data_IF_101336326973
#
_entry.id   IF_101336326973
#
_cell.length_a   1.000
_cell.length_b   1.000
_cell.length_c   1.000
_cell.angle_alpha   90.00
_cell.angle_beta   90.00
_cell.angle_gamma   90.00
#
_symmetry.space_group_name_H-M   'P 1'
#
loop_
_entity.id
_entity.type
_entity.pdbx_description
1 polymer ?
#
# COMPACT_ATOMS: atom_id res chain seq x y z
N UNK A 1 1.10 5.93 -18.02
CA UNK A 1 1.29 5.85 -16.64
C UNK A 1 1.86 7.12 -16.03
N UNK A 2 3.28 7.81 -16.23
CA UNK A 2 3.55 8.87 -15.53
C UNK A 2 3.11 10.13 -15.71
N UNK A 3 1.70 9.94 -16.12
CA UNK A 3 0.92 11.43 -15.93
C UNK A 3 -0.17 10.80 -15.31
N UNK A 4 -0.73 9.54 -15.14
CA UNK A 4 -1.57 9.06 -14.13
C UNK A 4 -0.70 9.15 -12.87
N UNK A 5 0.21 8.36 -12.61
CA UNK A 5 1.29 9.20 -11.59
C UNK A 5 1.30 10.20 -10.59
N UNK A 6 1.46 11.14 -11.43
CA UNK A 6 1.83 12.90 -11.46
C UNK A 6 0.74 13.55 -11.11
N UNK A 7 -0.61 13.35 -11.55
CA UNK A 7 -2.14 13.27 -11.37
C UNK A 7 -2.33 12.81 -9.46
N UNK A 8 -2.02 11.24 -9.16
CA UNK A 8 -2.19 11.14 -7.50
C UNK A 8 -0.88 12.07 -6.78
N UNK A 9 -0.06 12.51 -7.07
CA UNK A 9 0.30 13.24 -6.33
C UNK A 9 -0.15 14.46 -5.94
N UNK A 10 -1.30 14.95 -6.94
CA UNK A 10 -1.64 16.41 -7.01
C UNK A 10 -3.16 16.02 -6.29
N UNK A 11 -3.95 15.14 -6.69
CA UNK A 11 -5.53 14.65 -6.70
C UNK A 11 -5.34 13.71 -5.90
N UNK A 12 -6.57 13.27 -5.44
CA UNK A 12 -6.93 12.05 -4.43
C UNK A 12 -7.33 10.60 -5.63
N UNK A 13 -7.27 9.31 -5.51
CA UNK A 13 -7.72 8.47 -6.57
C UNK A 13 -8.99 8.66 -7.13
N UNK A 14 -9.80 8.75 -5.98
CA UNK A 14 -11.59 9.08 -6.41
C UNK A 14 -11.61 10.28 -7.49
N UNK A 15 -10.83 11.18 -7.55
CA UNK A 15 -10.92 12.41 -8.70
C UNK A 15 -10.02 12.00 -10.17
N UNK A 16 -8.94 11.25 -9.62
CA UNK A 16 -8.26 11.08 -11.43
C UNK A 16 -9.73 10.61 -12.46
N UNK A 17 -9.73 11.04 -13.09
CA UNK A 17 -10.33 10.60 -14.68
C UNK A 17 -10.01 10.15 -15.96
N UNK A 18 -10.46 9.20 -16.71
CA UNK A 18 -9.98 9.11 -18.11
C UNK A 18 -10.03 10.46 -18.69
N UNK A 19 -10.85 11.38 -18.44
CA UNK A 19 -10.85 12.79 -19.65
C UNK A 19 -9.88 13.46 -19.35
N UNK A 20 -9.26 13.81 -17.72
CA UNK A 20 -8.71 14.48 -17.01
C UNK A 20 -7.15 13.97 -17.93
N UNK A 21 -7.19 12.83 -17.78
CA UNK A 21 -6.18 11.75 -18.06
C UNK A 21 -5.67 12.16 -19.34
N UNK A 22 -6.54 11.89 -20.56
CA UNK A 22 -6.78 12.08 -22.16
C UNK A 22 -5.90 13.16 -21.95
N UNK A 23 -6.67 14.96 -21.65
CA UNK A 23 -5.98 16.27 -21.46
C UNK A 23 -4.73 16.86 -21.55
N UNK A 24 -4.05 16.29 -20.04
CA UNK A 24 -3.24 15.88 -20.06
C UNK A 24 -1.71 15.37 -20.55
N UNK A 25 -2.01 14.28 -21.27
CA UNK A 25 -1.64 13.32 -22.17
C UNK A 25 -1.61 14.27 -23.54
N UNK A 26 -2.58 15.18 -23.95
CA UNK A 26 -2.63 15.95 -25.34
C UNK A 26 -3.32 14.86 -26.13
N UNK A 27 -4.12 13.73 -25.72
CA UNK A 27 -4.80 13.07 -26.80
C UNK A 27 -6.40 12.61 -26.53
N UNK A 28 -6.84 12.49 -27.68
CA UNK A 28 -8.35 12.48 -27.57
C UNK A 28 -8.47 11.01 -27.35
N UNK A 29 -9.57 11.09 -26.60
CA UNK A 29 -10.21 10.13 -25.16
C UNK A 29 -10.29 9.05 -26.02
N UNK A 30 -10.50 8.86 -27.28
CA UNK A 30 -11.15 7.19 -28.35
C UNK A 30 -9.53 6.73 -28.40
N UNK A 31 -8.09 7.84 -28.17
CA UNK A 31 -6.94 7.33 -28.31
C UNK A 31 -6.31 6.31 -27.32
N UNK A 32 -6.80 7.01 -25.67
CA UNK A 32 -6.31 6.82 -24.79
C UNK A 32 -7.36 5.01 -24.57
N UNK A 33 -8.54 5.19 -24.65
CA UNK A 33 -9.36 4.10 -24.81
C UNK A 33 -9.11 2.72 -25.48
N UNK A 34 -7.73 2.86 -26.30
CA UNK A 34 -6.77 1.97 -27.36
C UNK A 34 -6.06 0.86 -26.77
N UNK A 35 -5.77 2.00 -25.35
CA UNK A 35 -4.47 1.30 -24.35
C UNK A 35 -5.41 1.10 -22.98
N UNK A 36 -6.03 1.55 -22.76
CA UNK A 36 -6.86 1.08 -21.21
C UNK A 36 -8.27 1.25 -21.44
N UNK A 37 -9.26 0.47 -21.38
CA UNK A 37 -10.21 0.37 -21.30
C UNK A 37 -11.20 1.04 -20.12
N UNK A 38 -10.92 1.66 -18.88
CA UNK A 38 -11.33 2.37 -18.34
C UNK A 38 -10.20 3.11 -17.22
N UNK A 39 -10.44 3.93 -16.56
CA UNK A 39 -9.71 4.26 -15.47
C UNK A 39 -9.12 3.32 -14.49
N UNK A 40 -9.90 2.82 -13.70
CA UNK A 40 -9.69 1.52 -12.83
C UNK A 40 -8.77 0.80 -13.49
N UNK A 41 -8.85 0.75 -14.72
CA UNK A 41 -7.32 -0.48 -15.43
C UNK A 41 -6.16 0.40 -15.73
N UNK A 42 -6.21 1.64 -15.69
CA UNK A 42 -4.98 2.06 -15.46
C UNK A 42 -4.74 2.51 -13.84
N UNK A 43 -5.32 2.65 -13.49
CA UNK A 43 -4.59 2.53 -11.75
C UNK A 43 -4.85 1.34 -11.01
N UNK A 44 -5.22 -0.09 -11.50
CA UNK A 44 -5.15 -1.27 -11.45
C UNK A 44 -3.34 -1.45 -11.40
N UNK A 45 -2.77 -1.18 -12.87
CA UNK A 45 -1.64 -1.37 -13.45
C UNK A 45 -0.62 -0.18 -12.71
N UNK A 46 -1.34 0.55 -12.22
CA UNK A 46 -0.03 1.78 -11.75
C UNK A 46 0.49 1.09 -10.56
N UNK A 47 -0.63 0.72 -9.81
CA UNK A 47 -0.60 -0.21 -8.50
C UNK A 47 0.70 -1.10 -8.90
N UNK A 48 0.17 -2.48 -9.60
CA UNK A 48 1.39 -2.96 -10.06
C UNK A 48 2.92 -2.42 -10.17
N UNK A 49 3.12 -1.49 -10.99
CA UNK A 49 4.12 -0.87 -10.73
C UNK A 49 5.00 -0.58 -9.41
N UNK A 50 3.86 0.34 -8.99
CA UNK A 50 3.94 0.61 -7.46
C UNK A 50 4.68 -0.11 -6.61
N UNK A 51 3.96 -1.59 -6.62
CA UNK A 51 4.56 -2.41 -5.69
C UNK A 51 5.28 -3.21 -6.29
N UNK A 52 6.00 -3.07 -7.36
CA UNK A 52 6.96 -3.39 -8.25
C UNK A 52 8.25 -3.06 -7.45
N UNK A 53 8.63 -1.56 -7.97
CA UNK A 53 9.67 -0.63 -7.53
C UNK A 53 9.38 -0.66 -5.73
N UNK A 54 8.27 -0.58 -5.01
CA UNK A 54 8.59 -0.93 -3.54
C UNK A 54 9.25 -1.90 -2.75
N UNK A 55 8.90 -3.17 -3.50
CA UNK A 55 8.94 -3.93 -3.56
C UNK A 55 10.80 -4.11 -3.49
N UNK A 56 11.30 -4.24 -4.53
CA UNK A 56 12.77 -4.19 -4.85
C UNK A 56 13.77 -2.54 -3.65
N UNK A 57 13.06 -1.74 -3.70
CA UNK A 57 13.43 -0.98 -2.21
C UNK A 57 13.05 -1.73 -0.88
N UNK A 58 12.17 -2.25 -0.77
CA UNK A 58 12.32 -3.12 0.48
C UNK A 58 13.25 -4.19 0.60
N UNK A 59 13.66 -4.60 -0.28
CA UNK A 59 14.28 -5.93 -0.13
C UNK A 59 16.00 -5.62 -0.13
N UNK A 60 16.61 -4.16 -0.23
CA UNK A 60 17.53 -3.57 -0.22
C UNK A 60 17.50 -3.13 1.48
N UNK A 61 16.25 -2.61 1.84
CA UNK A 61 16.17 -1.88 3.40
C UNK A 61 15.98 -3.61 4.74
N UNK A 62 15.47 -4.30 3.58
CA UNK A 62 15.55 -5.34 4.91
C UNK A 62 16.80 -6.15 4.71
N UNK A 63 17.43 -6.00 3.67
CA UNK A 63 18.92 -6.91 3.78
C UNK A 63 19.83 -5.79 4.53
N UNK A 64 19.86 -4.39 4.56
CA UNK A 64 20.83 -3.81 5.57
C UNK A 64 19.91 -3.50 6.64
N UNK A 65 18.88 -3.71 7.21
CA UNK A 65 18.41 -3.31 8.22
C UNK A 65 17.95 -4.56 9.05
N UNK A 66 17.97 -5.56 9.14
CA UNK A 66 17.74 -6.74 9.92
C UNK A 66 19.04 -7.68 9.59
N UNK A 67 19.96 -8.03 10.95
CA UNK A 67 21.21 -8.99 11.28
C UNK A 67 20.17 -10.42 11.16
N UNK A 68 20.49 -11.32 11.00
CA UNK A 68 20.08 -12.66 10.40
C UNK A 68 20.56 -13.39 11.94
N UNK A 69 21.78 -13.19 12.73
CA UNK A 69 21.67 -13.50 14.04
C UNK A 69 20.88 -13.17 14.99
N UNK A 70 20.18 -11.99 15.33
CA UNK A 70 19.86 -11.23 16.47
C UNK A 70 18.52 -12.31 17.14
N UNK A 71 17.83 -11.65 17.89
CA UNK A 71 16.94 -12.51 18.53
C UNK A 71 15.67 -12.55 17.38
N UNK A 72 14.77 -13.51 17.89
CA UNK A 72 13.56 -12.66 16.51
C UNK A 72 12.96 -12.04 16.77
N UNK A 73 12.33 -11.76 18.32
CA UNK A 73 11.45 -10.32 18.61
C UNK A 73 12.33 -8.95 17.74
N UNK A 74 13.78 -9.22 17.87
CA UNK A 74 14.52 -7.87 17.58
C UNK A 74 14.58 -7.89 16.11
N UNK A 75 14.75 -9.26 15.07
CA UNK A 75 14.33 -9.00 13.97
C UNK A 75 12.68 -8.61 13.66
N UNK A 76 11.64 -9.28 14.04
CA UNK A 76 10.27 -8.87 14.08
C UNK A 76 10.19 -7.19 13.97
N UNK A 77 10.43 -6.61 15.65
CA UNK A 77 10.36 -5.29 15.35
C UNK A 77 11.10 -4.33 14.36
N UNK A 78 12.91 -4.91 13.76
CA UNK A 78 13.40 -4.14 12.93
C UNK A 78 12.61 -4.38 11.55
N UNK A 79 11.58 -5.27 11.40
CA UNK A 79 10.79 -5.66 9.91
C UNK A 79 9.54 -4.92 10.05
N UNK A 80 8.87 -4.99 11.35
CA UNK A 80 7.24 -3.50 11.46
C UNK A 80 8.40 -1.96 11.63
N UNK A 81 9.27 -1.90 11.74
CA UNK A 81 10.30 -0.19 11.59
C UNK A 81 9.56 0.25 9.91
N UNK A 82 11.00 -1.09 9.53
CA UNK A 82 11.42 -1.21 7.78
C UNK A 82 9.59 -1.43 7.14
N UNK A 83 8.67 -1.77 7.51
CA UNK A 83 7.47 -1.67 6.85
C UNK A 83 7.17 -0.38 6.90
N UNK A 84 6.58 -0.26 8.25
CA UNK A 84 6.16 0.91 8.33
C UNK A 84 6.51 2.45 7.53
N UNK A 85 7.55 2.24 8.06
CA UNK A 85 8.50 3.19 7.12
C UNK A 85 8.51 3.80 5.99
N UNK A 86 8.70 2.34 4.65
CA UNK A 86 8.56 2.41 3.58
C UNK A 86 7.13 2.50 3.36
N UNK A 87 6.07 2.35 3.58
CA UNK A 87 4.22 2.28 3.46
C UNK A 87 4.12 3.37 3.73
N UNK A 88 4.54 4.51 4.89
CA UNK A 88 4.26 5.46 5.03
C UNK A 88 4.71 6.65 4.29
N UNK A 89 5.77 6.36 3.83
CA UNK A 89 6.26 7.36 2.94
C UNK A 89 5.99 7.44 1.46
N UNK A 90 4.80 6.29 1.13
CA UNK A 90 4.18 5.66 -0.04
C UNK A 90 2.91 5.76 -0.06
N UNK A 91 2.34 7.12 0.50
CA UNK A 91 0.91 7.11 0.73
C UNK A 91 -0.23 6.94 -0.55
N UNK A 92 0.25 7.29 -1.58
CA UNK A 92 -0.23 6.95 -3.23
C UNK A 92 -0.39 5.69 -3.39
N UNK A 93 0.42 4.67 -2.78
CA UNK A 93 0.21 3.36 -3.04
C UNK A 93 -0.46 2.59 -1.64
N UNK A 94 -0.61 3.05 -0.79
CA UNK A 94 -1.31 2.53 0.11
C UNK A 94 -2.98 3.04 -0.38
N UNK A 95 -2.95 4.28 -0.81
CA UNK A 95 -4.25 4.83 -1.38
C UNK A 95 -4.70 3.69 -2.51
N UNK A 96 -4.13 3.46 -3.33
CA UNK A 96 -4.20 2.99 -4.83
C UNK A 96 -4.83 1.20 -4.09
N UNK A 97 -4.11 0.70 -2.37
CA UNK A 97 -4.36 -0.73 -2.30
C UNK A 97 -5.59 -0.25 -2.09
N UNK A 98 -5.88 0.48 -0.73
CA UNK A 98 -6.81 0.75 -0.10
C UNK A 98 -8.47 0.92 -0.66
N UNK A 99 -8.13 1.21 -2.21
CA UNK A 99 -9.13 1.59 -3.14
C UNK A 99 -9.61 0.81 -4.02
N UNK A 100 -8.34 -0.80 -4.09
CA UNK A 100 -8.67 -1.58 -5.03
C UNK A 100 -9.88 -2.34 -4.82
N UNK A 101 -10.44 -3.06 -3.63
CA UNK A 101 -11.18 -3.84 -3.82
C UNK A 101 -12.65 -3.36 -3.37
N UNK A 102 -12.36 -2.16 -3.25
CA UNK A 102 -13.98 -0.86 -2.79
C UNK A 102 -13.86 -0.37 -4.22
N UNK A 103 -13.46 -0.47 -5.13
CA UNK A 103 -13.63 0.50 -6.39
C UNK A 103 -12.96 0.04 -7.73
N UNK A 104 -11.81 -0.04 -7.33
CA UNK A 104 -10.83 -0.10 -8.87
C UNK A 104 -11.11 -1.70 -9.20
N UNK A 105 -11.46 -2.80 -8.68
CA UNK A 105 -12.06 -3.81 -9.39
C UNK A 105 -13.25 -4.04 -9.87
N UNK A 106 -14.07 -2.71 -9.24
CA UNK A 106 -15.59 -3.09 -9.91
C UNK A 106 -16.09 -2.23 -11.38
N UNK A 107 -14.83 -2.08 -11.86
CA UNK A 107 -15.24 -1.13 -12.96
C UNK A 107 -14.33 -1.66 -14.10
N UNK A 108 -14.03 -2.76 -14.50
CA UNK A 108 -13.14 -3.63 -15.42
C UNK A 108 -13.51 -4.28 -15.99
N UNK A 109 -13.00 -4.94 -16.97
CA UNK A 109 -13.14 -6.32 -17.61
C UNK A 109 -12.62 -7.07 -17.00
N UNK A 110 -13.45 -8.63 -16.81
CA UNK A 110 -12.88 -10.37 -15.88
C UNK A 110 -11.66 -10.17 -17.10
N UNK A 111 -11.28 -10.10 -17.97
CA UNK A 111 -9.85 -10.31 -18.53
C UNK A 111 -8.64 -8.85 -17.58
N UNK A 112 -9.31 -8.32 -17.91
CA UNK A 112 -8.14 -6.96 -16.95
C UNK A 112 -8.07 -7.67 -15.11
N UNK A 113 -9.07 -8.36 -14.72
CA UNK A 113 -9.04 -8.48 -13.56
C UNK A 113 -8.15 -9.66 -13.23
N UNK A 114 -8.31 -10.23 -14.19
CA UNK A 114 -7.61 -11.70 -14.32
C UNK A 114 -6.15 -11.21 -14.26
N UNK A 115 -5.82 -10.18 -15.10
CA UNK A 115 -4.50 -10.07 -15.49
C UNK A 115 -3.88 -9.57 -14.07
N UNK A 116 -4.53 -8.25 -13.04
CA UNK A 116 -4.42 -7.84 -12.45
C UNK A 116 -3.73 -8.86 -11.25
N UNK A 117 -5.07 -9.64 -10.89
CA UNK A 117 -4.95 -10.92 -9.88
C UNK A 117 -3.50 -11.64 -9.95
N UNK A 118 -3.64 -12.04 -10.82
CA UNK A 118 -2.23 -13.17 -11.22
C UNK A 118 -0.83 -12.19 -11.01
N UNK A 119 -0.64 -10.49 -11.44
CA UNK A 119 0.38 -9.85 -11.20
C UNK A 119 0.26 -9.92 -9.56
N UNK A 120 -0.62 -9.19 -8.75
CA UNK A 120 -0.76 -9.27 -7.40
C UNK A 120 -0.19 -10.55 -6.64
N UNK A 121 -0.58 -11.32 -7.29
CA UNK A 121 -0.61 -12.73 -6.22
C UNK A 121 1.63 -13.21 -6.63
N UNK A 122 1.62 -12.93 -7.76
CA UNK A 122 3.22 -12.63 -7.88
C UNK A 122 4.09 -11.65 -7.14
N UNK A 123 3.30 -10.11 -6.50
CA UNK A 123 4.28 -9.26 -6.02
C UNK A 123 3.82 -10.01 -4.68
N UNK A 124 2.79 -10.53 -3.87
CA UNK A 124 2.42 -10.65 -2.47
C UNK A 124 3.69 -12.23 -2.06
N UNK A 125 3.97 -12.94 -3.63
CA UNK A 125 4.71 -14.25 -3.17
C UNK A 125 5.74 -13.48 -3.31
N UNK A 126 6.31 -12.37 -3.88
CA UNK A 126 7.76 -12.28 -3.94
C UNK A 126 8.06 -11.17 -2.32
N UNK A 127 7.16 -10.51 -1.68
CA UNK A 127 7.26 -10.03 -0.73
C UNK A 127 7.13 -11.08 0.56
N UNK A 128 6.32 -12.22 0.43
CA UNK A 128 6.61 -13.35 1.01
C UNK A 128 7.78 -13.54 1.45
N UNK A 129 8.63 -13.97 0.36
CA UNK A 129 9.85 -14.66 0.12
C UNK A 129 11.07 -13.56 0.93
N UNK A 130 10.91 -12.68 0.72
CA UNK A 130 11.51 -11.58 1.48
C UNK A 130 11.08 -11.49 3.03
N UNK A 131 10.28 -11.12 3.38
CA UNK A 131 9.79 -11.46 4.61
C UNK A 131 10.26 -12.75 5.81
N UNK A 132 9.86 -13.78 4.93
CA UNK A 132 10.34 -15.27 5.65
C UNK A 132 12.33 -15.39 5.45
N UNK A 133 12.40 -14.60 4.37
CA UNK A 133 14.49 -14.93 4.70
C UNK A 133 14.75 -14.08 5.87
N UNK A 134 14.26 -13.15 6.09
CA UNK A 134 14.36 -11.61 7.62
C UNK A 134 13.86 -12.64 8.96
N UNK A 135 12.74 -13.10 8.96
CA UNK A 135 11.73 -13.54 9.82
C UNK A 135 11.21 -14.66 9.39
N UNK A 136 11.76 -16.07 9.63
CA UNK A 136 11.44 -17.75 9.53
C UNK A 136 10.71 -18.04 10.17
N UNK A 137 10.68 -17.44 11.32
CA UNK A 137 9.37 -17.80 12.61
C UNK A 137 8.21 -17.40 11.85
N UNK A 138 8.07 -16.38 11.59
CA UNK A 138 6.92 -16.46 10.51
C UNK A 138 5.71 -17.79 9.83
N UNK A 139 6.71 -18.69 9.62
CA UNK A 139 6.93 -20.02 8.69
C UNK A 139 5.40 -19.64 7.63
N UNK A 140 4.11 -20.56 7.40
CA UNK A 140 3.72 -20.29 6.83
C UNK A 140 2.46 -19.38 6.87
N UNK A 141 2.20 -18.75 8.07
CA UNK A 141 1.86 -17.61 8.51
C UNK A 141 2.29 -16.16 7.85
N UNK A 142 3.71 -16.20 7.14
CA UNK A 142 4.44 -15.33 6.54
C UNK A 142 3.46 -14.76 5.44
N UNK A 143 2.57 -15.15 4.37
CA UNK A 143 1.70 -14.42 3.14
C UNK A 143 0.28 -13.78 3.92
N UNK A 144 -0.34 -14.47 4.91
CA UNK A 144 -1.22 -13.94 5.70
C UNK A 144 -0.51 -12.28 6.42
N UNK A 145 0.35 -12.50 6.59
CA UNK A 145 1.06 -11.61 7.45
C UNK A 145 1.66 -10.52 6.42
N UNK A 146 1.82 -10.32 5.04
CA UNK A 146 2.17 -9.36 4.23
C UNK A 146 0.90 -9.13 3.51
N UNK A 147 -0.10 -10.05 3.04
CA UNK A 147 -1.34 -9.52 2.94
C UNK A 147 -2.02 -8.38 3.79
N UNK A 148 -2.26 -8.47 4.87
CA UNK A 148 -2.66 -8.01 6.31
C UNK A 148 -2.10 -6.71 6.30
N UNK A 149 -0.94 -6.52 6.05
CA UNK A 149 0.04 -5.26 6.11
C UNK A 149 -0.06 -4.55 5.16
N UNK A 150 -0.42 -5.17 3.80
CA UNK A 150 -0.76 -3.86 2.44
C UNK A 150 -2.47 -3.40 2.86
N UNK A 151 -3.34 -4.55 3.27
CA UNK A 151 -4.61 -4.25 3.93
C UNK A 151 -4.55 -2.95 4.80
N UNK A 152 -3.77 -3.29 5.86
CA UNK A 152 -3.74 -2.33 7.02
C UNK A 152 -3.02 -1.01 6.59
N UNK A 153 -2.19 -1.04 5.24
CA UNK A 153 -1.62 0.14 4.62
C UNK A 153 -2.33 0.77 4.12
N UNK A 154 -3.75 0.23 3.31
CA UNK A 154 -4.69 1.14 2.68
C UNK A 154 -5.64 1.48 3.46
N UNK A 155 -6.07 0.51 4.32
CA UNK A 155 -7.11 1.14 5.27
C UNK A 155 -6.58 2.30 6.49
N UNK A 156 -5.25 2.26 6.91
CA UNK A 156 -5.10 3.59 7.58
C UNK A 156 -4.98 4.46 6.88
N UNK A 157 -4.09 4.48 5.40
CA UNK A 157 -4.52 5.85 4.66
C UNK A 157 -5.48 6.50 4.53
N UNK A 158 -6.51 6.00 4.58
CA UNK A 158 -7.38 6.56 4.22
C UNK A 158 -8.03 7.74 5.45
N UNK A 159 -7.51 7.68 6.75
CA UNK A 159 -7.48 8.65 7.52
C UNK A 159 -6.87 9.76 7.85
N UNK A 160 -5.31 9.83 6.57
CA UNK A 160 -4.29 10.71 6.70
C UNK A 160 -4.30 11.08 5.23
N UNK A 161 -4.00 12.44 4.96
CA UNK A 161 -4.32 13.78 6.27
C UNK A 161 -5.80 13.61 6.51
N UNK A 162 -6.59 13.96 7.62
CA UNK A 162 -7.79 14.18 8.13
C UNK A 162 -8.37 15.30 7.82
N UNK A 163 -9.70 15.68 6.75
CA UNK A 163 -10.34 16.54 6.26
C UNK A 163 -10.73 17.54 7.00
N UNK A 164 -10.39 19.11 6.29
CA UNK A 164 -10.57 20.34 6.88
C UNK A 164 -12.06 20.24 7.86
N UNK A 165 -12.87 19.72 7.59
CA UNK A 165 -14.36 19.54 8.89
C UNK A 165 -13.58 18.91 10.11
N UNK A 166 -12.74 17.79 9.92
CA UNK A 166 -12.30 17.20 11.21
C UNK A 166 -11.08 17.73 12.07
N UNK A 167 -10.37 18.58 11.60
CA UNK A 167 -9.36 19.35 11.72
C UNK A 167 -9.84 20.30 12.85
N UNK A 168 -11.13 21.16 12.00
CA UNK A 168 -12.17 22.14 12.66
C UNK A 168 -12.53 21.40 13.75
N UNK A 169 -13.14 20.41 14.09
CA UNK A 169 -13.21 19.78 15.25
C UNK A 169 -12.97 19.72 16.65
N UNK A 170 -11.01 19.14 15.69
CA UNK A 170 -10.37 18.97 16.85
C UNK A 170 -9.77 20.23 17.19
N UNK A 171 -9.61 21.18 16.59
CA UNK A 171 -9.16 22.49 16.85
C UNK A 171 -10.06 22.94 18.02
N UNK A 172 -11.31 22.91 17.69
CA UNK A 172 -12.81 23.24 18.91
C UNK A 172 -12.30 22.40 20.21
N UNK A 173 -12.53 21.38 19.49
CA UNK A 173 -12.68 20.52 20.85
C UNK A 173 -11.41 19.08 20.76
N UNK A 174 -10.05 19.49 21.28
CA UNK A 174 -9.10 18.53 21.63
C UNK A 174 -8.82 17.56 22.34
N UNK A 175 -10.06 17.10 22.77
CA UNK A 175 -10.28 15.75 23.45
C UNK A 175 -10.42 15.12 22.19
N UNK A 176 -11.24 15.15 21.47
CA UNK A 176 -11.93 14.39 20.46
C UNK A 176 -10.84 14.18 19.54
N UNK A 177 -9.93 14.80 19.20
CA UNK A 177 -8.43 14.41 18.54
C UNK A 177 -7.35 13.05 19.10
N UNK A 178 -8.18 12.34 20.33
CA UNK A 178 -7.00 11.27 20.86
C UNK A 178 -6.53 10.26 20.03
N UNK A 179 -8.00 9.94 18.77
CA UNK A 179 -7.51 9.33 17.70
C UNK A 179 -6.55 10.06 16.14
N UNK A 180 -6.37 10.84 16.03
CA UNK A 180 -5.76 11.68 15.18
C UNK A 180 -4.28 10.98 14.77
N UNK A 181 -4.22 9.66 13.82
CA UNK A 181 -3.06 9.00 14.01
C UNK A 181 -2.04 9.69 12.92
N UNK A 182 -0.81 9.55 13.49
CA UNK A 182 0.07 9.28 12.55
C UNK A 182 0.24 7.93 11.63
N UNK A 183 0.25 7.75 10.36
CA UNK A 183 0.15 6.70 9.57
C UNK A 183 1.37 6.19 9.88
N UNK A 184 2.52 6.40 9.82
CA UNK A 184 3.99 5.51 10.57
C UNK A 184 3.76 4.94 11.71
N UNK A 185 3.33 5.42 12.90
CA UNK A 185 3.15 5.18 13.91
C UNK A 185 1.72 4.29 14.25
N UNK A 186 0.90 4.15 13.24
CA UNK A 186 -0.20 3.15 13.55
C UNK A 186 0.53 2.15 12.89
N UNK A 187 0.45 2.12 11.44
CA UNK A 187 1.45 0.99 11.24
C UNK A 187 2.42 0.18 11.89
N UNK A 188 3.13 0.58 12.73
CA UNK A 188 4.15 0.29 13.18
C UNK A 188 3.82 -0.64 14.46
N UNK A 189 2.43 -0.19 15.00
CA UNK A 189 1.88 -0.34 15.83
C UNK A 189 0.87 -1.72 15.36
N UNK A 190 0.22 -1.94 14.41
CA UNK A 190 -0.09 -2.85 13.87
C UNK A 190 0.88 -3.70 13.98
N UNK A 191 1.90 -3.34 12.92
CA UNK A 191 2.65 -4.68 12.31
C UNK A 191 3.10 -5.57 13.56
N UNK A 192 3.73 -4.23 14.78
CA UNK A 192 4.30 -5.34 15.60
C UNK A 192 3.54 -5.99 16.25
N UNK A 193 2.59 -5.70 16.85
CA UNK A 193 1.11 -6.27 17.25
C UNK A 193 0.52 -7.80 16.70
N UNK A 194 0.77 -7.97 15.30
CA UNK A 194 0.36 -8.94 14.48
C UNK A 194 1.96 -10.23 14.64
N UNK A 195 3.16 -9.42 14.74
CA UNK A 195 4.12 -9.82 14.98
C UNK A 195 4.57 -10.52 15.96
N UNK A 196 4.35 -10.08 16.64
CA UNK A 196 4.45 -10.72 18.80
C UNK A 196 3.07 -11.04 18.68
N UNK A 197 2.00 -11.71 17.65
CA UNK A 197 0.78 -12.22 17.99
C UNK A 197 1.65 -13.71 17.36
N UNK A 198 1.64 -13.53 16.33
CA UNK A 198 2.49 -15.14 15.68
C UNK A 198 3.89 -15.29 15.78
N UNK A 199 4.97 -14.87 16.56
CA UNK A 199 6.22 -15.04 16.96
C UNK A 199 5.86 -16.24 18.39
N UNK A 200 6.40 -17.20 18.23
CA UNK A 200 6.19 -18.57 19.13
C UNK A 200 6.64 -18.16 20.49
N UNK A 201 5.66 -18.07 21.63
CA UNK A 201 6.16 -17.59 22.87
C UNK A 201 7.04 -18.66 23.31
N UNK A 202 8.40 -18.28 24.09
CA UNK A 202 9.43 -18.91 24.90
C UNK A 202 8.40 -19.45 26.35
#
# INVERSE_FOLDING_TARGET
MDTAAAMLDEMPVAEVSLNELSRRVGLAKSNVLRYFESREAVLLELLDIFLERWLAELAEELAAGIEADAAPEVRAGRLAEILSRSLASRVVLCDLFGAQGGVLEHNVSVEAVKRHKRSSLKRLADMTGLVRRHVPELGDGAQLFCLMSLVSAGALSAYVPPPPSLLAAYAEEPALGVLHLDLRDALRTSFTSTLLGILPRA
#
